data_IF_191150845026
#
_entry.id   IF_191150845026
#
_cell.length_a   1.000
_cell.length_b   1.000
_cell.length_c   1.000
_cell.angle_alpha   90.00
_cell.angle_beta   90.00
_cell.angle_gamma   90.00
#
_symmetry.space_group_name_H-M   'P 1'
#
loop_
_entity.id
_entity.type
_entity.pdbx_description
1 polymer ?
#
# COMPACT_ATOMS: atom_id res chain seq x y z
N UNK A 1 -14.19 20.02 -12.32
CA UNK A 1 -14.17 19.81 -12.11
C UNK A 1 -14.05 19.48 -10.87
N UNK A 2 -14.61 19.26 -11.03
CA UNK A 2 -14.61 19.08 -9.99
C UNK A 2 -13.87 18.27 -9.72
N UNK A 3 -13.61 19.16 -10.19
CA UNK A 3 -12.69 18.32 -9.88
C UNK A 3 -11.92 18.44 -9.37
N UNK A 4 -12.40 19.20 -9.05
CA UNK A 4 -10.88 19.07 -8.06
C UNK A 4 -11.36 18.48 -7.30
N UNK A 5 -12.04 18.26 -6.71
CA UNK A 5 -12.26 17.81 -6.09
C UNK A 5 -12.02 16.30 -5.72
N UNK A 6 -11.22 16.26 -6.65
CA UNK A 6 -11.40 14.93 -6.87
C UNK A 6 -10.60 14.27 -5.44
N UNK A 7 -10.75 13.10 -5.03
CA UNK A 7 -10.24 12.27 -4.02
C UNK A 7 -8.86 11.90 -4.14
N UNK A 8 -7.76 12.30 -3.53
CA UNK A 8 -6.50 12.08 -3.59
C UNK A 8 -6.74 10.82 -4.45
N UNK A 9 -6.79 9.88 -4.31
CA UNK A 9 -6.80 8.41 -4.88
C UNK A 9 -7.21 8.49 -6.21
N UNK A 10 -7.79 9.59 -6.67
CA UNK A 10 -8.18 9.69 -8.07
C UNK A 10 -6.94 9.71 -8.72
N UNK A 11 -5.79 10.41 -8.04
CA UNK A 11 -4.80 10.95 -9.03
C UNK A 11 -3.74 9.81 -8.77
N UNK A 12 -3.61 8.99 -7.58
CA UNK A 12 -2.87 7.87 -7.98
C UNK A 12 -3.14 7.04 -9.15
N UNK A 13 -1.94 6.85 -9.76
CA UNK A 13 -2.21 5.77 -11.29
C UNK A 13 -1.83 4.43 -10.32
N UNK A 14 -2.35 3.86 -10.63
CA UNK A 14 -2.43 2.26 -10.17
C UNK A 14 -2.41 1.08 -11.67
N UNK A 15 -1.06 1.19 -11.56
CA UNK A 15 -1.11 0.13 -13.22
C UNK A 15 -0.60 -1.33 -12.53
N UNK A 16 -0.98 -1.95 -11.53
CA UNK A 16 -0.64 -2.94 -11.60
C UNK A 16 -1.01 -4.15 -10.23
N UNK A 17 -1.06 -4.94 -9.74
CA UNK A 17 -1.23 -5.43 -8.54
C UNK A 17 -0.88 -4.83 -7.19
N UNK A 18 -1.64 -5.04 -5.99
CA UNK A 18 -2.07 -3.62 -5.10
C UNK A 18 -1.85 -4.83 -3.70
N UNK A 19 -1.04 -4.23 -2.87
CA UNK A 19 -0.84 -4.61 -1.80
C UNK A 19 -1.17 -3.96 -0.68
N UNK A 20 -2.29 -4.59 0.18
CA UNK A 20 -2.95 -3.87 1.30
C UNK A 20 -2.38 -4.33 2.43
N UNK A 21 -1.73 -3.29 3.34
CA UNK A 21 -1.14 -3.34 5.11
C UNK A 21 -2.51 -3.16 5.51
N UNK A 22 -2.35 -2.64 6.63
CA UNK A 22 -2.63 -1.89 7.85
C UNK A 22 -3.31 -1.15 7.32
N UNK A 23 -4.92 -0.76 7.54
CA UNK A 23 -5.75 0.70 7.10
C UNK A 23 -6.16 0.93 8.45
N UNK A 24 -6.77 2.79 7.92
CA UNK A 24 -7.35 3.24 9.41
C UNK A 24 -8.64 2.25 9.75
N UNK A 25 -8.61 2.86 10.99
CA UNK A 25 -9.99 1.84 11.58
C UNK A 25 -11.33 2.24 10.87
N UNK A 26 -12.07 1.33 10.74
CA UNK A 26 -13.29 1.37 9.90
C UNK A 26 -13.02 0.45 8.85
N UNK A 27 -14.35 0.83 7.61
CA UNK A 27 -14.06 -0.10 6.63
C UNK A 27 -13.42 0.57 5.37
N UNK A 28 -12.42 1.30 5.27
CA UNK A 28 -12.31 2.21 4.10
C UNK A 28 -11.26 1.58 3.71
N UNK A 29 -10.38 0.92 4.09
CA UNK A 29 -9.66 -0.08 2.82
C UNK A 29 -10.42 -1.50 2.62
N UNK A 30 -11.25 -1.70 3.13
CA UNK A 30 -12.04 -2.90 2.51
C UNK A 30 -13.31 -2.23 1.36
N UNK A 31 -13.37 -0.76 1.68
CA UNK A 31 -14.14 -0.26 0.50
C UNK A 31 -13.27 -0.03 -0.68
N UNK A 32 -11.88 0.54 -0.30
CA UNK A 32 -11.06 0.60 -1.66
C UNK A 32 -10.49 -0.89 -2.14
N UNK A 33 -10.40 -1.61 -1.14
CA UNK A 33 -10.27 -3.17 -2.16
C UNK A 33 -11.62 -3.68 -2.70
N UNK A 34 -12.45 -3.14 -2.68
CA UNK A 34 -13.71 -3.21 -3.73
C UNK A 34 -13.41 -2.63 -5.24
N UNK A 35 -13.20 -1.46 -4.36
CA UNK A 35 -12.97 -0.43 -5.82
C UNK A 35 -12.23 -0.83 -7.01
N UNK A 36 -10.82 -1.48 -6.03
CA UNK A 36 -9.74 -1.87 -7.13
C UNK A 36 -10.35 -2.84 -7.96
N UNK A 37 -10.72 -4.08 -7.16
CA UNK A 37 -11.01 -5.37 -7.92
C UNK A 37 -11.91 -4.63 -8.67
N UNK A 38 -13.24 -4.11 -8.13
CA UNK A 38 -14.05 -3.64 -9.65
C UNK A 38 -13.54 -3.20 -10.80
N UNK A 39 -12.59 -2.38 -10.44
CA UNK A 39 -11.23 -1.91 -11.64
C UNK A 39 -10.37 -2.94 -12.37
N UNK A 40 -10.58 -4.20 -12.07
CA UNK A 40 -10.10 -5.58 -12.64
C UNK A 40 -8.48 -5.03 -11.88
N UNK A 41 -8.29 -4.80 -10.81
CA UNK A 41 -7.36 -4.41 -10.48
C UNK A 41 -7.00 -5.81 -9.05
N UNK A 42 -5.46 -6.77 -9.61
CA UNK A 42 -5.49 -7.87 -8.29
C UNK A 42 -5.22 -6.73 -7.05
N UNK A 43 -5.69 -7.58 -5.91
CA UNK A 43 -5.88 -7.21 -4.55
C UNK A 43 -5.15 -8.06 -3.76
N UNK A 44 -4.37 -8.03 -3.04
CA UNK A 44 -3.29 -8.58 -1.71
C UNK A 44 -3.48 -7.96 -0.49
N UNK A 45 -4.48 -8.87 0.30
CA UNK A 45 -4.30 -8.04 1.87
C UNK A 45 -3.61 -8.65 2.82
N UNK A 46 -3.04 -7.94 3.54
CA UNK A 46 -1.83 -8.56 4.56
C UNK A 46 -2.93 -8.76 5.59
N UNK A 47 -3.40 -9.93 6.31
CA UNK A 47 -4.08 -10.00 7.79
C UNK A 47 -3.50 -10.25 8.89
N UNK A 48 -3.19 -9.26 9.71
CA UNK A 48 -2.60 -9.36 10.86
C UNK A 48 -3.50 -9.52 12.11
N UNK A 49 -3.27 -10.58 12.79
CA UNK A 49 -4.20 -10.48 14.18
C UNK A 49 -4.65 -9.25 14.77
N UNK A 50 -4.81 -8.04 14.05
CA UNK A 50 -5.54 -7.19 14.75
C UNK A 50 -7.06 -7.07 13.63
N UNK A 51 -8.20 -6.75 14.69
CA UNK A 51 -9.51 -6.69 13.26
C UNK A 51 -9.65 -5.94 12.83
N UNK A 52 -9.63 -6.08 11.60
CA UNK A 52 -9.87 -5.57 10.16
C UNK A 52 -10.87 -6.44 9.53
N UNK A 53 -12.47 -5.87 8.66
CA UNK A 53 -13.24 -6.42 8.43
C UNK A 53 -13.32 -5.81 7.30
N UNK A 54 -14.81 -6.38 6.68
CA UNK A 54 -14.75 -6.04 5.54
C UNK A 54 -14.18 -7.07 4.17
N UNK A 55 -12.62 -7.39 4.35
CA UNK A 55 -12.38 -7.76 3.33
C UNK A 55 -12.84 -9.37 2.64
N UNK A 56 -13.10 -9.20 1.46
CA UNK A 56 -13.25 -10.78 0.98
C UNK A 56 -12.04 -11.71 1.20
N UNK A 57 -12.88 -13.06 1.84
CA UNK A 57 -11.57 -13.56 2.17
C UNK A 57 -10.56 -14.31 1.39
N UNK A 58 -10.58 -14.55 -0.55
CA UNK A 58 -9.42 -14.70 -0.92
C UNK A 58 -8.85 -13.78 -1.37
N UNK A 59 -8.84 -12.98 -0.96
CA UNK A 59 -8.16 -11.93 -0.89
C UNK A 59 -6.99 -11.35 0.14
N UNK A 60 -6.95 -12.18 1.42
CA UNK A 60 -6.57 -12.24 2.81
C UNK A 60 -5.27 -13.16 2.55
N UNK A 61 -4.14 -12.86 3.19
CA UNK A 61 -2.96 -13.47 3.27
C UNK A 61 -2.82 -13.49 5.16
N UNK A 62 -2.86 -14.42 5.79
CA UNK A 62 -2.91 -13.90 6.99
C UNK A 62 -1.36 -14.15 7.81
N UNK A 63 -0.76 -13.24 8.49
CA UNK A 63 0.66 -12.93 8.78
C UNK A 63 0.52 -12.84 10.52
N UNK A 64 1.45 -13.49 11.42
CA UNK A 64 0.95 -13.34 12.34
C UNK A 64 2.71 -13.80 12.71
N UNK A 65 3.51 -14.07 12.41
CA UNK A 65 4.86 -14.09 12.79
C UNK A 65 5.43 -12.94 13.66
N UNK A 66 6.53 -13.05 13.72
CA UNK A 66 7.36 -11.54 14.64
C UNK A 66 7.99 -11.03 12.94
N UNK A 67 8.68 -10.25 13.05
CA UNK A 67 9.47 -9.42 12.85
C UNK A 67 10.72 -9.50 12.03
N UNK A 68 10.70 -10.33 12.57
CA UNK A 68 12.32 -11.11 12.15
C UNK A 68 11.86 -12.04 10.77
N UNK A 69 10.58 -12.35 10.73
CA UNK A 69 10.46 -12.88 9.31
C UNK A 69 9.17 -12.18 8.09
N UNK A 70 9.41 -11.05 8.42
CA UNK A 70 8.23 -9.92 7.87
C UNK A 70 9.21 -9.54 6.74
N UNK A 71 10.14 -9.39 6.45
CA UNK A 71 10.89 -8.78 5.41
C UNK A 71 11.30 -10.02 4.32
N UNK A 72 11.28 -11.42 4.78
CA UNK A 72 10.95 -12.23 3.69
C UNK A 72 9.89 -12.50 3.48
N UNK A 73 8.42 -12.65 4.24
CA UNK A 73 7.52 -12.61 4.03
C UNK A 73 7.09 -11.57 2.59
N UNK A 74 6.89 -10.52 3.19
CA UNK A 74 6.76 -8.98 2.38
C UNK A 74 7.24 -9.84 0.49
N UNK A 75 9.10 -9.80 0.69
CA UNK A 75 9.89 -10.12 -0.42
C UNK A 75 8.73 -11.16 -0.92
N UNK A 76 8.51 -12.22 -0.40
CA UNK A 76 8.27 -13.43 -1.31
C UNK A 76 6.68 -13.32 -1.81
N UNK A 77 5.73 -12.43 -0.92
CA UNK A 77 4.60 -11.97 -1.39
C UNK A 77 5.36 -10.88 -2.77
N UNK A 78 5.56 -9.99 -2.37
CA UNK A 78 5.68 -9.21 -3.88
C UNK A 78 6.15 -9.61 -5.05
N UNK A 79 6.82 -10.53 -5.16
CA UNK A 79 7.29 -11.53 -6.10
C UNK A 79 6.86 -12.26 -6.77
N UNK A 80 5.75 -12.81 -6.28
CA UNK A 80 4.94 -14.30 -6.12
C UNK A 80 3.56 -13.44 -7.17
N UNK A 81 3.26 -12.78 -6.36
CA UNK A 81 2.11 -12.30 -6.97
C UNK A 81 2.00 -10.49 -7.82
N UNK A 82 3.58 -10.00 -8.48
CA UNK A 82 3.92 -8.90 -8.86
C UNK A 82 3.46 -8.13 -8.31
N UNK A 83 3.59 -7.65 -7.10
CA UNK A 83 3.16 -6.42 -6.82
C UNK A 83 3.84 -5.10 -6.90
N UNK A 84 3.07 -4.02 -7.56
CA UNK A 84 3.44 -3.27 -7.92
C UNK A 84 3.29 -2.10 -6.95
N UNK A 85 2.10 -2.24 -6.33
CA UNK A 85 1.62 -0.47 -5.04
C UNK A 85 1.67 -1.35 -4.07
N UNK A 86 1.81 -0.49 -2.73
CA UNK A 86 1.77 -1.02 -1.61
C UNK A 86 1.05 -0.03 -0.85
N UNK A 87 -0.15 -0.04 -0.09
CA UNK A 87 -0.81 1.23 0.52
C UNK A 87 -1.30 0.59 1.77
N UNK A 88 -0.88 1.93 3.41
CA UNK A 88 -0.54 1.31 4.12
C UNK A 88 -1.11 2.62 4.82
N UNK A 89 -1.99 2.65 6.19
CA UNK A 89 -2.09 3.74 6.84
C UNK A 89 -1.24 4.24 7.94
N UNK A 90 -0.53 5.50 7.55
CA UNK A 90 0.62 5.86 8.14
C UNK A 90 2.35 5.10 8.18
N UNK A 91 3.25 5.60 8.90
CA UNK A 91 4.48 4.93 8.46
C UNK A 91 4.94 4.55 9.76
N UNK A 92 4.22 4.84 10.36
CA UNK A 92 4.59 4.83 12.22
C UNK A 92 4.83 3.60 12.82
N UNK A 93 4.70 2.33 12.43
CA UNK A 93 4.38 1.43 12.84
C UNK A 93 5.50 0.45 12.21
N UNK A 94 5.77 -0.72 13.10
CA UNK A 94 7.56 -1.10 12.28
C UNK A 94 7.19 -1.83 10.87
N UNK A 95 6.27 -2.67 11.11
CA UNK A 95 5.65 -3.03 9.62
C UNK A 95 5.17 -2.43 8.67
N UNK A 96 4.82 -1.25 8.64
CA UNK A 96 5.19 -0.29 7.79
C UNK A 96 6.12 0.30 7.57
N UNK A 97 6.87 0.58 8.21
CA UNK A 97 8.47 1.52 8.24
C UNK A 97 9.32 0.09 6.93
N UNK A 98 9.58 -0.65 7.68
CA UNK A 98 9.88 -2.18 6.76
C UNK A 98 9.77 -2.35 5.87
N UNK A 99 8.23 -2.23 5.17
CA UNK A 99 7.80 -2.39 3.80
C UNK A 99 7.86 -1.42 2.81
N UNK A 100 8.42 -0.18 3.30
CA UNK A 100 8.93 1.34 3.01
C UNK A 100 9.96 0.65 2.14
N UNK A 101 10.79 0.53 3.23
CA UNK A 101 12.34 0.00 2.84
C UNK A 101 12.13 -1.10 1.57
N UNK A 102 11.62 -2.34 1.89
CA UNK A 102 11.46 -3.23 0.65
C UNK A 102 11.13 -2.80 -0.51
N UNK A 103 10.09 -2.01 -0.81
CA UNK A 103 9.39 -1.60 -1.56
C UNK A 103 10.50 -0.37 -2.47
N UNK A 104 11.31 -0.10 -1.88
CA UNK A 104 12.50 0.85 -2.39
C UNK A 104 13.68 -0.20 -3.04
N UNK A 105 13.55 -1.20 -2.21
CA UNK A 105 14.36 -2.59 -2.77
C UNK A 105 14.20 -3.04 -4.02
N UNK A 106 12.92 -3.02 -3.58
CA UNK A 106 12.31 -3.84 -5.05
C UNK A 106 11.55 -3.10 -6.33
N UNK A 107 11.73 -2.06 -6.43
CA UNK A 107 11.18 -1.02 -6.83
C UNK A 107 9.38 -0.75 -7.36
N UNK A 108 9.02 -1.37 -6.21
CA UNK A 108 7.40 -0.90 -5.59
C UNK A 108 6.86 0.04 -4.91
N UNK A 109 6.33 0.77 -5.92
CA UNK A 109 5.71 2.49 -5.54
C UNK A 109 4.87 2.04 -3.45
N UNK A 110 5.30 2.51 -2.97
CA UNK A 110 4.08 2.35 -1.40
C UNK A 110 3.81 3.78 -1.38
N UNK A 111 2.34 3.73 -0.49
CA UNK A 111 1.08 4.82 -0.55
C UNK A 111 1.03 4.99 0.88
N UNK A 112 1.29 5.98 2.06
CA UNK A 112 0.56 6.14 2.62
C UNK A 112 -0.64 6.65 2.91
N UNK A 113 -1.26 6.03 3.22
CA UNK A 113 -2.65 6.99 3.74
C UNK A 113 -2.24 7.82 5.00
N UNK A 114 -2.77 9.02 5.31
CA UNK A 114 -3.05 9.69 6.65
C UNK A 114 -4.50 10.60 6.65
N UNK A 115 -4.73 11.05 7.54
CA UNK A 115 -5.97 11.89 7.66
C UNK A 115 -6.71 12.95 6.24
N UNK A 116 -7.31 11.88 5.78
CA UNK A 116 -7.85 12.52 4.80
C UNK A 116 -7.20 12.77 3.15
N UNK A 117 -5.98 12.07 3.17
CA UNK A 117 -5.19 11.74 2.06
C UNK A 117 -4.43 10.88 1.90
N UNK A 118 -3.83 10.57 0.67
CA UNK A 118 -2.89 9.82 0.70
C UNK A 118 -1.70 10.43 -0.10
N UNK A 119 -0.29 9.83 0.33
CA UNK A 119 1.27 10.50 -0.43
C UNK A 119 1.79 9.04 -0.64
N UNK A 120 2.82 9.25 -1.33
CA UNK A 120 3.83 8.38 -2.00
C UNK A 120 4.65 8.29 -0.88
N UNK A 121 5.60 7.71 -0.46
CA UNK A 121 7.22 7.97 0.33
C UNK A 121 7.89 8.63 -0.75
N UNK A 122 7.98 9.72 -0.12
CA UNK A 122 9.25 10.35 -1.10
C UNK A 122 11.00 9.64 -0.56
N UNK A 123 10.66 9.34 0.18
CA UNK A 123 12.28 8.65 0.20
C UNK A 123 12.35 7.39 -0.97
N UNK A 124 11.29 6.70 -1.23
CA UNK A 124 11.32 5.51 -2.22
C UNK A 124 11.62 6.27 -3.47
N UNK A 125 10.72 7.72 -3.36
CA UNK A 125 10.46 8.13 -5.06
C UNK A 125 12.06 9.11 -5.76
N UNK A 126 12.48 9.28 -4.29
CA UNK A 126 13.47 10.45 -4.77
C UNK A 126 14.53 10.19 -5.71
N UNK A 127 14.80 8.62 -5.23
CA UNK A 127 15.77 8.02 -6.18
C UNK A 127 15.19 7.99 -7.65
N UNK A 128 14.46 8.14 -7.58
CA UNK A 128 14.11 8.72 -9.15
C UNK A 128 13.97 9.71 -9.65
N UNK A 129 13.71 10.56 -8.65
CA UNK A 129 13.11 11.98 -9.43
C UNK A 129 14.12 13.08 -8.44
N UNK A 130 13.45 12.69 -8.41
CA UNK A 130 13.94 13.76 -8.02
C UNK A 130 13.81 14.54 -7.81
N UNK A 131 13.90 14.36 -8.10
CA UNK A 131 13.83 14.71 -7.92
C UNK A 131 13.25 15.03 -8.48
N UNK A 132 13.18 14.59 -8.33
CA UNK A 132 12.86 15.29 -8.77
C UNK A 132 12.37 16.21 -8.67
N UNK A 133 12.53 15.91 -8.51
CA UNK A 133 11.31 16.92 -7.48
C UNK A 133 11.60 17.28 -6.87
N UNK A 134 11.98 17.06 -6.98
CA UNK A 134 12.00 16.91 -6.45
C UNK A 134 11.40 17.94 -5.84
N UNK A 135 12.13 17.37 -5.93
CA UNK A 135 11.53 18.16 -5.95
C UNK A 135 10.95 18.42 -5.96
N UNK A 136 11.29 18.19 -5.63
CA UNK A 136 10.23 18.42 -5.73
C UNK A 136 9.97 18.81 -5.80
N UNK A 137 10.23 18.59 -5.08
CA UNK A 137 10.39 18.72 -5.25
C UNK A 137 9.93 19.21 -4.71
#
# INVERSE_FOLDING_TARGET
>A
MGRGRAPALVQVRIDGPVLLLMGPIGLFFARFCRYLQGCGIPVTKVAFPLREFGFPADVCVPYSKGMDSWRPFLRRLIEERGIRHIFMYGDFIIPHRMAIEEARNLGVEAWVFELGYVRPNYVTLERDRVNARSNVT
#
